data_IF_078335901395
#
_entry.id   IF_078335901395
#
_cell.length_a   1.000
_cell.length_b   1.000
_cell.length_c   1.000
_cell.angle_alpha   90.00
_cell.angle_beta   90.00
_cell.angle_gamma   90.00
#
_symmetry.space_group_name_H-M   'P 1'
#
loop_
_entity.id
_entity.type
_entity.pdbx_description
1 polymer ?
#
# COMPACT_ATOMS: atom_id res chain seq x y z
N UNK A 1 -50.20 5.94 -11.02
CA UNK A 1 -49.07 6.03 -9.79
C UNK A 1 -48.70 7.27 -10.64
N UNK A 2 -48.46 8.45 -10.44
CA UNK A 2 -47.56 10.10 -10.73
C UNK A 2 -46.79 9.88 -9.29
N UNK A 3 -45.57 9.81 -9.68
CA UNK A 3 -44.31 10.14 -9.24
C UNK A 3 -44.32 11.44 -8.40
N UNK A 4 -44.56 11.77 -6.98
CA UNK A 4 -44.61 12.63 -6.25
C UNK A 4 -43.19 13.34 -5.85
N UNK A 5 -43.07 14.46 -6.21
CA UNK A 5 -41.73 15.33 -6.12
C UNK A 5 -40.93 14.83 -4.52
N UNK A 6 -41.53 14.93 -3.28
CA UNK A 6 -40.82 14.04 -2.27
C UNK A 6 -39.99 12.99 -2.42
N UNK A 7 -40.81 11.71 -3.56
CA UNK A 7 -40.29 10.42 -4.14
C UNK A 7 -38.97 10.68 -4.93
N UNK A 8 -38.94 12.14 -5.51
CA UNK A 8 -37.52 12.06 -6.64
C UNK A 8 -36.68 12.63 -5.90
N UNK A 9 -36.96 13.64 -4.96
CA UNK A 9 -35.82 14.32 -4.31
C UNK A 9 -35.17 13.02 -2.50
N UNK A 10 -36.05 12.31 -2.37
CA UNK A 10 -35.75 11.06 -1.48
C UNK A 10 -34.60 10.33 -2.17
N UNK A 11 -35.05 9.81 -3.94
CA UNK A 11 -34.15 9.40 -4.23
C UNK A 11 -33.19 9.95 -4.66
N UNK A 12 -32.78 11.15 -5.02
CA UNK A 12 -31.67 11.72 -5.28
C UNK A 12 -30.65 12.18 -3.81
N UNK A 13 -31.06 12.02 -2.70
CA UNK A 13 -30.62 12.09 -1.51
C UNK A 13 -29.74 11.07 -1.19
N UNK A 14 -30.53 9.79 -1.24
CA UNK A 14 -30.41 8.40 -1.60
C UNK A 14 -28.66 8.36 -2.38
N UNK A 15 -29.07 8.78 -3.77
CA UNK A 15 -28.15 8.05 -4.61
C UNK A 15 -26.64 9.35 -3.85
N UNK A 16 -26.65 10.36 -4.09
CA UNK A 16 -25.87 11.35 -3.45
C UNK A 16 -24.99 10.62 -2.22
N UNK A 17 -25.99 10.19 -0.84
CA UNK A 17 -25.06 9.64 0.34
C UNK A 17 -24.85 7.93 -0.25
N UNK A 18 -25.47 7.50 -1.12
CA UNK A 18 -24.52 6.10 -1.35
C UNK A 18 -23.45 6.53 -2.13
N UNK A 19 -22.77 7.38 -3.31
CA UNK A 19 -21.97 7.72 -3.86
C UNK A 19 -21.08 8.22 -2.75
N UNK A 20 -21.19 9.14 -1.96
CA UNK A 20 -20.57 9.49 -0.68
C UNK A 20 -19.90 8.10 0.20
N UNK A 21 -20.87 7.59 0.68
CA UNK A 21 -20.02 6.26 1.49
C UNK A 21 -19.34 5.48 0.26
N UNK A 22 -19.86 4.98 -1.09
CA UNK A 22 -19.02 4.39 -2.24
C UNK A 22 -17.21 5.27 -1.92
N UNK A 23 -17.61 6.49 -2.30
CA UNK A 23 -16.52 6.87 -2.38
C UNK A 23 -15.15 6.92 -0.96
N UNK A 24 -15.99 6.83 -0.06
CA UNK A 24 -15.28 6.79 1.43
C UNK A 24 -14.37 5.35 1.56
N UNK A 25 -15.06 4.23 1.35
CA UNK A 25 -14.73 2.89 0.96
C UNK A 25 -13.58 2.71 0.19
N UNK A 26 -13.73 3.30 -0.88
CA UNK A 26 -12.53 3.27 -2.49
C UNK A 26 -11.30 3.66 -2.34
N UNK A 27 -11.16 4.84 -1.18
CA UNK A 27 -9.83 5.77 -1.18
C UNK A 27 -9.09 4.61 -0.35
N UNK A 28 -8.91 3.84 0.88
CA UNK A 28 -8.38 2.94 1.86
C UNK A 28 -8.00 1.73 0.56
N UNK A 29 -8.95 1.16 0.11
CA UNK A 29 -9.01 -0.37 -0.97
C UNK A 29 -7.58 0.70 -2.12
N UNK A 30 -7.90 1.28 -2.70
CA UNK A 30 -6.84 1.85 -3.52
C UNK A 30 -5.50 1.80 -2.82
N UNK A 31 -5.34 2.45 -1.73
CA UNK A 31 -4.25 2.61 -0.76
C UNK A 31 -3.28 1.12 -0.56
N UNK A 32 -4.52 0.24 -0.15
CA UNK A 32 -3.87 -1.13 0.29
C UNK A 32 -3.26 -2.09 -1.11
N UNK A 33 -4.02 -1.67 -2.05
CA UNK A 33 -3.23 -2.44 -3.25
C UNK A 33 -2.27 -1.48 -3.47
N UNK A 34 -1.82 -0.37 -3.62
CA UNK A 34 -0.95 0.05 -3.47
C UNK A 34 0.53 -0.42 -2.73
N UNK A 35 0.23 -0.41 -1.18
CA UNK A 35 0.98 -0.83 -0.64
C UNK A 35 1.11 -2.18 -0.44
N UNK A 36 0.73 -3.38 -1.34
CA UNK A 36 0.32 -4.51 -1.41
C UNK A 36 1.83 -4.59 -2.70
N UNK A 37 1.55 -3.86 -3.64
CA UNK A 37 2.65 -4.20 -5.06
C UNK A 37 3.47 -3.41 -4.60
N UNK A 38 3.81 -2.29 -4.03
CA UNK A 38 5.11 -1.84 -3.40
C UNK A 38 5.81 -2.65 -2.30
N UNK A 39 5.26 -3.17 -1.48
CA UNK A 39 5.98 -4.30 -0.74
C UNK A 39 5.78 -5.57 -1.55
N UNK A 40 4.91 -6.31 -1.96
CA UNK A 40 5.46 -7.36 -2.97
C UNK A 40 7.14 -6.84 -3.65
N UNK A 41 6.82 -6.08 -4.80
CA UNK A 41 8.14 -5.54 -5.16
C UNK A 41 9.49 -5.89 -4.20
N UNK A 42 9.27 -4.96 -3.06
CA UNK A 42 10.69 -4.37 -2.20
C UNK A 42 10.56 -5.70 -1.20
N UNK A 43 9.85 -6.72 -1.46
CA UNK A 43 10.21 -7.91 -1.11
C UNK A 43 10.67 -9.12 -2.10
N UNK A 44 10.75 -8.97 -3.06
CA UNK A 44 11.07 -9.14 -4.43
C UNK A 44 12.60 -9.33 -4.04
N UNK A 45 13.15 -7.39 -4.40
CA UNK A 45 14.26 -7.01 -4.42
C UNK A 45 14.95 -7.37 -2.80
N UNK A 46 14.19 -7.71 -1.42
CA UNK A 46 15.15 -8.43 -0.73
C UNK A 46 15.55 -9.11 -0.70
N UNK A 47 14.67 -10.33 -1.21
CA UNK A 47 14.99 -11.91 -1.43
C UNK A 47 16.22 -11.74 -2.22
N UNK A 48 16.39 -11.18 -3.80
CA UNK A 48 17.34 -11.21 -4.34
C UNK A 48 18.66 -10.79 -3.79
N UNK A 49 18.29 -9.52 -3.03
CA UNK A 49 19.48 -9.06 -1.78
C UNK A 49 20.47 -9.85 -0.87
N UNK A 50 19.35 -10.55 -0.34
CA UNK A 50 19.49 -11.27 0.78
C UNK A 50 20.32 -12.75 0.40
N UNK A 51 20.20 -13.13 -1.13
CA UNK A 51 20.80 -14.48 -1.78
C UNK A 51 22.30 -13.72 -2.11
N UNK A 52 22.38 -12.62 -2.31
CA UNK A 52 23.76 -12.65 -2.96
C UNK A 52 23.94 -12.12 -1.77
N UNK A 53 23.96 -10.75 -0.84
CA UNK A 53 24.76 -10.45 0.33
C UNK A 53 24.64 -11.17 1.41
N UNK A 54 24.24 -12.92 1.21
CA UNK A 54 24.50 -13.30 2.86
C UNK A 54 26.09 -13.86 2.19
N UNK A 55 26.41 -14.08 0.91
CA UNK A 55 27.86 -13.85 0.64
C UNK A 55 28.90 -13.15 1.60
N UNK A 56 27.91 -12.18 1.38
CA UNK A 56 28.82 -10.76 2.04
C UNK A 56 28.60 -10.64 3.66
N UNK A 57 28.07 -11.75 4.54
CA UNK A 57 27.11 -11.62 5.99
C UNK A 57 26.41 -10.59 5.84
N UNK A 58 25.70 -9.92 4.72
CA UNK A 58 24.75 -8.58 4.76
C UNK A 58 23.46 -9.33 4.98
N UNK A 59 22.80 -9.27 5.76
CA UNK A 59 21.09 -10.17 5.51
C UNK A 59 19.99 -8.72 6.18
N UNK A 60 19.04 -8.92 5.53
CA UNK A 60 18.06 -7.76 6.23
C UNK A 60 16.71 -8.43 6.02
N UNK A 61 16.02 -8.30 7.32
CA UNK A 61 15.40 -8.74 7.88
C UNK A 61 13.60 -8.76 6.68
N UNK A 62 13.42 -10.06 5.83
CA UNK A 62 12.66 -9.27 5.62
C UNK A 62 11.01 -9.56 5.56
N UNK A 63 10.46 -8.08 6.38
CA UNK A 63 9.08 -8.12 6.87
C UNK A 63 8.68 -7.04 6.21
N UNK A 64 7.08 -6.39 6.40
CA UNK A 64 6.48 -5.98 5.43
C UNK A 64 6.88 -4.16 5.30
N UNK A 65 7.29 -3.70 6.95
CA UNK A 65 7.81 -2.58 6.58
C UNK A 65 9.04 -1.94 6.22
N UNK A 66 9.87 -3.07 5.88
CA UNK A 66 11.56 -3.11 5.32
C UNK A 66 11.18 -3.32 3.47
N UNK A 67 10.27 -4.42 3.34
CA UNK A 67 9.22 -4.55 2.12
C UNK A 67 8.93 -3.22 1.54
N UNK A 68 8.16 -2.55 2.12
CA UNK A 68 7.81 -1.43 1.16
C UNK A 68 8.60 -0.57 1.38
N UNK A 69 9.74 0.04 2.45
CA UNK A 69 10.72 0.99 2.53
C UNK A 69 11.49 0.48 1.06
N UNK A 70 12.06 -0.48 1.09
CA UNK A 70 12.54 -1.01 0.08
C UNK A 70 11.63 -0.45 -1.65
N UNK A 71 10.76 -1.40 -1.43
CA UNK A 71 9.43 -1.34 -2.53
C UNK A 71 9.43 0.19 -2.93
N UNK A 72 9.25 1.31 -2.00
CA UNK A 72 8.88 2.62 -2.48
C UNK A 72 10.33 3.46 -2.81
N UNK A 73 11.47 2.91 -2.44
CA UNK A 73 12.84 3.51 -2.22
C UNK A 73 13.72 2.97 -3.66
N UNK A 74 13.32 1.72 -3.39
CA UNK A 74 14.33 0.49 -4.59
C UNK A 74 15.91 0.48 -3.42
N UNK A 75 16.62 0.42 -4.36
CA UNK A 75 18.15 0.19 -4.09
C UNK A 75 18.35 1.15 -2.73
N UNK A 76 17.80 2.22 -3.00
CA UNK A 76 18.39 3.68 -1.63
C UNK A 76 17.72 2.96 -0.76
N UNK A 77 16.50 2.57 -1.01
CA UNK A 77 16.01 1.71 0.51
C UNK A 77 16.83 0.40 1.07
N UNK A 78 17.30 -0.18 0.14
CA UNK A 78 18.24 -1.37 0.96
C UNK A 78 19.78 -0.54 1.32
N UNK A 79 20.28 0.41 1.11
CA UNK A 79 21.31 1.21 1.53
C UNK A 79 20.82 1.72 3.14
N UNK A 80 19.68 2.66 2.43
CA UNK A 80 19.16 2.73 4.59
C UNK A 80 18.54 2.21 5.23
N UNK A 81 18.49 0.92 5.24
CA UNK A 81 18.12 -0.34 6.12
C UNK A 81 19.48 -0.74 6.33
N UNK A 82 20.74 -1.42 5.78
CA UNK A 82 21.57 -1.85 5.99
C UNK A 82 22.31 0.05 7.14
N UNK A 83 21.99 0.74 7.03
CA UNK A 83 22.80 1.89 7.47
C UNK A 83 22.27 1.61 8.76
N UNK A 84 20.82 1.98 8.73
CA UNK A 84 20.05 1.48 10.45
C UNK A 84 20.29 0.34 10.84
N UNK A 85 20.92 -0.83 9.87
CA UNK A 85 20.91 -1.63 10.89
C UNK A 85 22.43 -2.07 11.71
N UNK A 86 23.52 -0.99 11.47
CA UNK A 86 24.81 -0.70 11.40
C UNK A 86 24.95 0.29 12.86
N UNK A 87 23.73 1.01 12.99
CA UNK A 87 23.33 2.27 14.01
C UNK A 87 23.10 1.85 15.08
N UNK A 88 21.79 0.69 14.86
CA UNK A 88 21.12 -0.48 16.09
C UNK A 88 21.18 -1.56 16.23
#
# INVERSE_FOLDING_TARGET
>A
MGVNLYTIGAFLLGLVLLYIVGMLLVIPIKLLIKLLINGFIGGVILFFFNLIGGIFSLSIAINPLNALIVGILGVPGVVLLLIAQMIL
#
